data_IF_681304023823
#
_entry.id   IF_681304023823
#
_cell.length_a   1.000
_cell.length_b   1.000
_cell.length_c   1.000
_cell.angle_alpha   90.00
_cell.angle_beta   90.00
_cell.angle_gamma   90.00
#
_symmetry.space_group_name_H-M   'P 1'
#
loop_
_entity.id
_entity.type
_entity.pdbx_description
1 polymer ?
#
# COMPACT_ATOMS: atom_id res chain seq x y z
N UNK A 1 13.41 2.83 -15.43
CA UNK A 1 13.51 3.86 -15.87
C UNK A 1 14.31 3.57 -17.37
N UNK A 2 15.00 2.73 -17.32
CA UNK A 2 15.84 1.93 -18.56
C UNK A 2 14.78 1.49 -19.84
N UNK A 3 13.69 0.58 -18.84
CA UNK A 3 12.97 -0.03 -19.46
C UNK A 3 11.82 0.91 -20.14
N UNK A 4 11.68 1.77 -19.07
CA UNK A 4 10.61 2.69 -19.54
C UNK A 4 10.85 3.61 -20.94
N UNK A 5 12.01 4.54 -20.39
CA UNK A 5 12.74 4.75 -21.91
C UNK A 5 12.42 4.17 -22.75
N UNK A 6 13.10 2.69 -23.46
CA UNK A 6 13.09 1.85 -24.50
C UNK A 6 12.22 1.67 -25.07
N UNK A 7 11.15 1.37 -24.16
CA UNK A 7 9.27 1.48 -24.43
C UNK A 7 8.93 2.97 -25.87
N UNK A 8 9.23 3.61 -24.60
CA UNK A 8 8.83 5.05 -25.09
C UNK A 8 9.70 5.37 -26.36
N UNK A 9 11.20 5.03 -26.89
CA UNK A 9 11.73 5.29 -28.05
C UNK A 9 11.37 4.13 -29.10
N UNK A 10 10.67 4.15 -28.89
CA UNK A 10 10.20 2.48 -29.76
C UNK A 10 10.40 1.02 -29.95
N UNK A 11 11.42 0.55 -29.01
CA UNK A 11 11.19 -0.61 -28.60
C UNK A 11 10.40 -1.60 -28.63
N UNK A 12 8.88 -1.42 -29.08
CA UNK A 12 8.21 -1.69 -28.60
C UNK A 12 7.51 -3.24 -28.90
N UNK A 13 7.98 -3.63 -30.13
CA UNK A 13 8.20 -5.26 -29.93
C UNK A 13 8.60 -6.11 -29.07
N UNK A 14 10.35 -5.70 -28.65
CA UNK A 14 10.58 -6.60 -27.62
C UNK A 14 10.23 -6.78 -26.04
N UNK A 15 8.98 -5.65 -25.57
CA UNK A 15 8.48 -5.54 -24.40
C UNK A 15 6.83 -5.96 -24.59
N UNK A 16 6.09 -6.25 -23.27
CA UNK A 16 5.17 -6.68 -23.17
C UNK A 16 4.56 -5.00 -22.79
N UNK A 17 3.12 -4.98 -23.27
CA UNK A 17 2.55 -3.87 -23.42
C UNK A 17 2.06 -3.26 -21.94
N UNK A 18 2.55 -2.22 -22.04
CA UNK A 18 2.83 -1.62 -19.93
C UNK A 18 1.13 -1.67 -19.76
N UNK A 19 -0.08 -1.66 -20.27
CA UNK A 19 -1.56 -1.69 -19.68
C UNK A 19 -1.53 -3.18 -19.42
N UNK A 20 -1.16 -4.04 -20.51
CA UNK A 20 -1.49 -5.59 -20.40
C UNK A 20 -0.41 -6.33 -19.15
N UNK A 21 0.95 -5.57 -18.96
CA UNK A 21 1.46 -5.89 -17.66
C UNK A 21 0.84 -5.42 -16.24
N UNK A 22 0.17 -4.11 -16.43
CA UNK A 22 -0.54 -3.58 -15.12
C UNK A 22 -1.50 -4.66 -15.10
N UNK A 23 -2.04 -4.73 -15.54
CA UNK A 23 -3.31 -5.88 -15.74
C UNK A 23 -3.13 -6.85 -15.05
N UNK A 24 -2.21 -7.45 -15.57
CA UNK A 24 -1.28 -8.96 -14.66
C UNK A 24 -1.44 -8.58 -13.37
N UNK A 25 -0.53 -7.48 -13.34
CA UNK A 25 0.54 -7.55 -11.69
C UNK A 25 -0.93 -7.05 -11.21
N UNK A 26 -1.84 -6.20 -11.07
CA UNK A 26 -3.32 -5.84 -10.35
C UNK A 26 -3.54 -7.35 -9.99
N UNK A 27 -3.87 -8.19 -10.97
CA UNK A 27 -4.86 -9.42 -11.26
C UNK A 27 -3.93 -10.19 -9.90
N UNK A 28 -2.93 -10.35 -10.56
CA UNK A 28 -1.74 -11.19 -9.75
C UNK A 28 -1.84 -10.98 -8.30
N UNK A 29 -1.79 -9.56 -8.08
CA UNK A 29 -1.36 -8.77 -6.69
C UNK A 29 -3.12 -9.09 -5.69
N UNK A 30 -3.80 -8.53 -6.01
CA UNK A 30 -5.06 -9.15 -5.66
C UNK A 30 -5.08 -10.78 -5.26
N UNK A 31 -4.99 -11.78 -6.33
CA UNK A 31 -4.40 -13.00 -5.94
C UNK A 31 -3.81 -13.62 -5.04
N UNK A 32 -2.89 -12.77 -4.61
CA UNK A 32 -1.59 -13.50 -3.91
C UNK A 32 -2.26 -12.94 -2.60
N UNK A 33 -2.75 -11.76 -2.34
CA UNK A 33 -3.25 -10.95 -1.10
C UNK A 33 -4.39 -11.88 -0.86
N UNK A 34 -5.21 -11.92 -1.44
CA UNK A 34 -6.37 -12.92 -1.33
C UNK A 34 -6.18 -14.26 -0.60
N UNK A 35 -4.97 -15.28 -0.97
CA UNK A 35 -4.40 -16.30 -0.98
C UNK A 35 -4.07 -16.50 0.20
N UNK A 36 -2.75 -15.61 0.58
CA UNK A 36 -1.84 -15.81 1.83
C UNK A 36 -2.32 -14.62 3.04
N UNK A 37 -2.62 -13.26 2.77
CA UNK A 37 -3.19 -12.18 3.67
C UNK A 37 -4.79 -12.57 4.15
N UNK A 38 -5.99 -13.63 3.82
CA UNK A 38 -6.79 -13.84 4.06
C UNK A 38 -7.63 -13.26 3.24
N UNK A 39 -9.13 -13.15 2.96
CA UNK A 39 -9.75 -12.44 2.64
C UNK A 39 -9.67 -10.97 3.43
N UNK A 40 -9.71 -9.89 2.70
CA UNK A 40 -9.44 -8.60 3.63
C UNK A 40 -10.95 -8.37 3.83
N UNK A 41 -10.70 -9.27 4.91
CA UNK A 41 -12.16 -8.91 6.29
C UNK A 41 -11.94 -7.52 6.45
N UNK A 42 -12.34 -6.69 6.25
CA UNK A 42 -12.49 -4.76 7.42
C UNK A 42 -12.58 -5.54 8.56
N UNK A 43 -13.32 -6.49 9.06
CA UNK A 43 -13.39 -6.51 10.47
C UNK A 43 -11.10 -7.00 10.74
N UNK A 44 -11.09 -7.40 9.48
CA UNK A 44 -9.39 -7.61 9.98
C UNK A 44 -8.11 -6.34 9.64
N UNK A 45 -8.97 -5.41 9.44
CA UNK A 45 -8.03 -4.16 9.21
C UNK A 45 -7.93 -3.47 10.33
N UNK A 46 -8.97 -4.06 11.24
CA UNK A 46 -9.50 -3.32 12.92
C UNK A 46 -8.87 -4.90 13.62
N UNK A 47 -8.38 -6.60 12.62
CA UNK A 47 -8.18 -7.48 13.31
C UNK A 47 -6.96 -7.06 13.04
N UNK A 48 -6.00 -7.09 13.59
CA UNK A 48 -4.32 -7.40 13.84
C UNK A 48 -4.85 -9.11 14.26
N UNK A 49 -4.79 -10.23 13.39
CA UNK A 49 -4.82 -11.79 13.48
C UNK A 49 -6.02 -12.31 14.21
N UNK A 50 -7.01 -11.38 13.36
CA UNK A 50 -8.51 -11.99 13.31
C UNK A 50 -9.60 -11.95 14.52
N UNK A 51 -9.29 -10.55 15.14
CA UNK A 51 -9.37 -10.27 16.25
C UNK A 51 -9.58 -8.48 16.44
N UNK A 52 -10.75 -7.51 16.12
CA UNK A 52 -10.93 -6.24 16.30
C UNK A 52 -10.03 -5.97 17.30
N UNK A 53 -9.21 -4.27 17.08
CA UNK A 53 -8.65 -3.95 17.71
C UNK A 53 -9.33 -3.27 19.11
N UNK A 54 -10.35 -3.66 19.14
CA UNK A 54 -10.81 -3.36 20.78
C UNK A 54 -10.57 -4.95 21.40
N UNK A 55 -10.98 -5.67 20.42
CA UNK A 55 -10.89 -7.09 21.21
C UNK A 55 -9.24 -7.75 21.04
N UNK A 56 -8.57 -7.46 19.75
CA UNK A 56 -7.19 -7.84 19.79
C UNK A 56 -6.04 -7.94 20.72
N UNK A 57 -6.06 -6.41 21.18
CA UNK A 57 -5.14 -6.05 22.74
C UNK A 57 -5.43 -7.28 23.82
N UNK A 58 -6.44 -7.30 24.41
CA UNK A 58 -6.19 -8.78 25.40
C UNK A 58 -5.76 -9.83 24.75
N UNK A 59 -6.04 -10.19 23.66
CA UNK A 59 -5.77 -11.38 23.02
C UNK A 59 -4.51 -11.46 22.66
N UNK A 60 -3.75 -10.18 22.29
CA UNK A 60 -1.94 -9.92 22.11
C UNK A 60 -1.49 -9.70 22.79
N UNK A 61 -1.33 -9.33 24.28
CA UNK A 61 -1.39 -9.27 25.52
C UNK A 61 -1.22 -10.67 26.35
N UNK A 62 -2.14 -11.71 25.94
CA UNK A 62 -2.52 -12.62 26.61
C UNK A 62 -1.22 -13.52 25.72
N UNK A 63 -0.78 -13.44 24.41
CA UNK A 63 -0.33 -14.08 23.55
C UNK A 63 1.48 -14.03 23.70
N UNK A 64 1.49 -12.38 24.38
CA UNK A 64 2.90 -11.58 24.71
C UNK A 64 3.42 -12.66 25.78
N UNK A 65 2.15 -12.60 27.11
CA UNK A 65 2.35 -13.33 28.44
C UNK A 65 3.07 -14.88 28.45
N UNK A 66 2.49 -15.52 27.26
CA UNK A 66 2.72 -16.90 26.53
C UNK A 66 3.51 -16.83 26.32
N UNK A 67 4.87 -16.25 25.27
CA UNK A 67 5.77 -15.96 24.94
C UNK A 67 6.93 -15.63 26.34
N UNK A 68 6.50 -15.05 27.22
CA UNK A 68 7.61 -14.29 27.85
C UNK A 68 7.43 -15.28 28.99
N UNK A 69 6.34 -16.35 29.22
CA UNK A 69 6.39 -17.98 30.24
C UNK A 69 6.93 -18.53 29.37
N UNK A 70 7.33 -18.29 28.13
CA UNK A 70 8.08 -19.61 27.44
C UNK A 70 9.65 -19.72 27.70
N UNK A 71 9.95 -17.70 27.15
CA UNK A 71 11.43 -17.16 27.50
C UNK A 71 12.12 -17.73 29.01
N UNK A 72 11.12 -17.69 30.21
CA UNK A 72 11.28 -18.01 31.19
C UNK A 72 11.69 -19.44 31.31
N UNK A 73 11.02 -20.28 30.81
CA UNK A 73 10.84 -21.63 30.86
C UNK A 73 12.41 -21.93 30.07
N UNK A 74 12.92 -21.70 28.87
CA UNK A 74 13.88 -22.04 27.96
C UNK A 74 15.17 -21.40 28.82
N UNK A 75 14.91 -20.21 29.49
CA UNK A 75 16.05 -19.37 30.37
C UNK A 75 16.88 -20.78 31.43
N UNK A 76 15.63 -21.07 32.29
CA UNK A 76 16.34 -22.50 33.03
C UNK A 76 16.18 -23.77 32.43
N UNK A 77 16.43 -24.19 31.36
CA UNK A 77 16.54 -25.11 30.44
C UNK A 77 17.82 -24.89 29.97
N UNK A 78 18.36 -23.72 30.35
CA UNK A 78 20.20 -23.24 29.78
C UNK A 78 19.72 -23.14 27.79
N UNK A 79 18.78 -22.96 27.20
CA UNK A 79 18.11 -23.55 25.83
C UNK A 79 18.53 -21.57 25.42
N UNK A 80 18.83 -21.76 24.15
CA UNK A 80 19.26 -20.36 23.65
C UNK A 80 17.59 -19.29 23.32
N UNK A 81 17.69 -18.17 23.43
CA UNK A 81 16.20 -17.08 23.88
C UNK A 81 15.93 -16.68 22.70
N UNK A 82 16.82 -16.52 21.87
CA UNK A 82 17.42 -15.29 21.00
C UNK A 82 15.91 -15.31 19.70
N UNK A 83 15.72 -16.40 19.46
CA UNK A 83 14.44 -16.43 18.49
C UNK A 83 12.89 -16.12 19.27
N UNK A 84 12.69 -16.14 20.78
CA UNK A 84 11.81 -15.86 21.48
C UNK A 84 11.80 -14.73 21.65
N UNK A 85 13.25 -14.04 21.70
CA UNK A 85 13.52 -12.67 22.03
C UNK A 85 12.96 -11.50 21.01
N UNK A 86 13.21 -12.32 19.46
CA UNK A 86 12.59 -11.54 18.36
C UNK A 86 11.11 -11.42 18.63
N UNK A 87 10.69 -12.56 18.63
CA UNK A 87 9.36 -12.81 18.55
C UNK A 87 8.66 -12.36 19.57
N UNK A 88 9.24 -11.70 20.58
CA UNK A 88 8.65 -10.79 21.97
C UNK A 88 8.74 -9.64 21.33
N UNK A 89 9.86 -9.06 21.15
CA UNK A 89 10.07 -7.89 20.22
C UNK A 89 8.85 -7.19 19.39
N UNK A 90 8.22 -8.13 18.17
CA UNK A 90 7.74 -8.53 17.16
C UNK A 90 6.66 -7.59 17.90
N UNK A 91 6.19 -8.64 18.38
CA UNK A 91 4.64 -8.62 19.68
C UNK A 91 4.46 -7.26 20.42
N UNK A 92 5.71 -6.80 20.85
CA UNK A 92 5.29 -5.43 21.79
C UNK A 92 5.55 -4.12 20.75
N UNK A 93 5.96 -4.31 19.59
CA UNK A 93 5.81 -3.39 18.70
C UNK A 93 4.31 -3.24 18.31
N UNK A 94 3.56 -4.93 17.75
CA UNK A 94 2.60 -4.49 17.79
C UNK A 94 1.35 -4.34 18.28
N UNK A 95 1.81 -4.46 19.22
CA UNK A 95 0.82 -3.99 20.80
C UNK A 95 0.75 -2.75 20.89
N UNK A 96 2.29 -1.36 20.77
CA UNK A 96 2.93 -0.38 20.90
C UNK A 96 1.25 0.12 19.67
N UNK A 97 2.09 -0.25 18.40
CA UNK A 97 1.10 -0.06 17.23
C UNK A 97 -0.83 0.14 17.37
N UNK A 98 -1.26 -0.54 18.10
CA UNK A 98 -2.39 -1.05 18.15
C UNK A 98 -3.08 0.24 19.25
N UNK A 99 -1.78 0.20 20.52
CA UNK A 99 -2.52 1.37 21.09
C UNK A 99 -2.89 2.25 20.49
N UNK A 100 -1.30 3.18 19.87
CA UNK A 100 -1.11 4.15 19.16
C UNK A 100 -2.90 4.62 18.27
N UNK A 101 -3.17 3.49 17.38
CA UNK A 101 -4.27 3.47 16.37
C UNK A 101 -5.31 3.38 17.49
N UNK A 102 -5.54 3.02 18.62
CA UNK A 102 -7.04 3.38 19.52
C UNK A 102 -6.87 4.25 20.46
N UNK A 103 -5.93 5.29 20.33
CA UNK A 103 -5.94 6.21 21.14
C UNK A 103 -5.93 7.66 20.45
N UNK A 104 -5.45 6.98 18.76
CA UNK A 104 -5.96 8.22 17.92
C UNK A 104 -7.73 8.13 17.35
N UNK A 105 -7.63 9.31 18.18
CA UNK A 105 -9.45 9.33 18.44
C UNK A 105 -9.93 9.40 16.97
N UNK A 106 -10.12 8.22 16.56
CA UNK A 106 -11.17 7.89 14.98
C UNK A 106 -12.36 8.83 14.94
N UNK A 107 -12.99 8.87 16.60
CA UNK A 107 -14.33 9.12 16.48
C UNK A 107 -14.15 10.75 16.34
N UNK A 108 -13.31 11.67 16.39
CA UNK A 108 -12.96 12.84 16.44
C UNK A 108 -13.48 13.68 15.11
N UNK A 109 -12.56 12.48 13.91
CA UNK A 109 -13.29 13.02 12.14
C UNK A 109 -15.02 13.06 12.16
N UNK A 110 -15.22 14.46 12.62
CA UNK A 110 -16.40 14.81 11.73
C UNK A 110 -16.11 14.81 10.56
N UNK A 111 -16.02 14.15 9.57
CA UNK A 111 -15.66 14.62 8.34
C UNK A 111 -17.25 14.77 7.57
N UNK A 112 -17.66 15.89 7.62
CA UNK A 112 -18.94 16.04 7.11
C UNK A 112 -18.04 16.67 5.56
N UNK A 113 -18.61 15.60 4.64
CA UNK A 113 -18.43 16.08 3.04
C UNK A 113 -19.45 16.65 2.01
N UNK A 114 -19.27 17.61 1.43
CA UNK A 114 -20.54 18.04 1.07
C UNK A 114 -21.10 17.23 -0.17
N UNK A 115 -20.31 16.47 -0.38
CA UNK A 115 -20.29 15.14 -1.03
C UNK A 115 -21.24 13.83 -0.68
N UNK A 116 -22.99 13.97 -1.10
CA UNK A 116 -23.83 13.42 -0.41
C UNK A 116 -23.63 11.69 -0.44
N UNK A 117 -22.77 11.23 -1.57
CA UNK A 117 -22.38 9.90 -1.73
C UNK A 117 -21.20 9.35 -0.40
N UNK A 118 -19.99 10.39 -0.52
CA UNK A 118 -19.34 10.38 0.81
C UNK A 118 -19.91 10.17 1.71
N UNK A 119 -20.21 10.94 2.60
CA UNK A 119 -21.27 10.90 3.84
C UNK A 119 -21.47 10.50 4.09
N UNK A 120 -22.67 9.78 3.24
CA UNK A 120 -23.36 8.54 3.11
C UNK A 120 -22.44 6.90 3.38
N UNK A 121 -21.44 6.89 2.79
CA UNK A 121 -20.42 6.12 3.09
C UNK A 121 -19.64 6.44 3.92
N UNK A 122 -19.45 7.33 4.77
CA UNK A 122 -18.86 7.62 5.97
C UNK A 122 -19.65 6.76 7.29
N UNK A 123 -20.97 7.83 7.06
CA UNK A 123 -21.87 6.95 8.16
C UNK A 123 -22.06 5.27 7.86
N UNK A 124 -22.05 4.59 7.02
CA UNK A 124 -21.54 3.28 6.84
C UNK A 124 -20.78 2.60 7.54
N UNK A 125 -19.46 3.41 7.23
CA UNK A 125 -18.36 2.83 7.59
C UNK A 125 -18.48 2.97 9.39
N UNK A 126 -19.15 4.02 10.08
CA UNK A 126 -19.16 4.08 11.70
C UNK A 126 -20.18 2.90 11.70
N UNK A 127 -21.18 2.45 11.08
CA UNK A 127 -22.05 1.26 11.31
C UNK A 127 -21.75 0.47 11.07
N UNK A 128 -21.24 -0.56 9.63
CA UNK A 128 -20.58 -1.10 9.31
C UNK A 128 -19.50 -1.03 9.06
N UNK A 129 -18.32 -0.91 9.76
CA UNK A 129 -17.20 -1.04 9.03
C UNK A 129 -16.34 -2.52 7.89
N UNK A 130 -16.95 -3.46 8.03
CA UNK A 130 -17.37 -4.95 7.45
C UNK A 130 -17.24 -4.48 6.35
N UNK A 131 -18.53 -4.13 5.86
CA UNK A 131 -19.46 -3.93 4.77
C UNK A 131 -18.62 -3.18 3.82
N UNK A 132 -18.21 -2.01 4.38
CA UNK A 132 -17.80 -1.06 3.44
C UNK A 132 -16.56 -1.34 2.80
N UNK A 133 -15.21 -1.38 3.58
CA UNK A 133 -14.60 -2.39 3.08
C UNK A 133 -14.14 -3.50 2.14
N UNK A 134 -15.34 -4.32 2.37
CA UNK A 134 -15.51 -5.54 1.63
C UNK A 134 -16.19 -4.88 0.16
N UNK A 135 -17.19 -4.09 -0.03
CA UNK A 135 -17.40 -3.16 -1.19
C UNK A 135 -16.36 -2.16 -1.91
N UNK A 136 -15.27 -1.77 -0.86
CA UNK A 136 -14.39 -1.14 -1.69
C UNK A 136 -12.95 -1.69 -1.82
N UNK A 137 -12.88 -3.27 -1.47
CA UNK A 137 -11.97 -4.00 -1.72
C UNK A 137 -12.94 -4.60 -3.40
N UNK A 138 -13.82 -4.79 -3.18
CA UNK A 138 -15.03 -4.80 -4.78
C UNK A 138 -14.47 -4.05 -5.53
N UNK A 139 -14.12 -2.88 -5.05
CA UNK A 139 -14.63 -1.96 -5.95
C UNK A 139 -13.02 -1.52 -6.72
N UNK A 140 -12.20 -1.51 -6.01
CA UNK A 140 -11.00 -1.15 -6.04
C UNK A 140 -9.61 -1.91 -7.28
N UNK A 141 -10.10 -3.28 -7.59
CA UNK A 141 -9.90 -4.10 -8.45
C UNK A 141 -10.73 -4.20 -10.20
N UNK A 142 -11.61 -3.68 -9.52
CA UNK A 142 -12.74 -2.92 -10.75
C UNK A 142 -12.03 -1.72 -11.32
N UNK A 143 -11.91 -0.93 -10.70
CA UNK A 143 -11.49 0.61 -10.73
C UNK A 143 -10.18 0.75 -10.91
N UNK A 144 -8.92 -0.26 -10.25
CA UNK A 144 -7.72 -0.11 -10.52
C UNK A 144 -6.93 0.70 -11.62
N UNK A 145 -8.01 0.18 -12.49
CA UNK A 145 -6.97 0.99 -14.17
C UNK A 145 -7.13 2.59 -14.17
N UNK A 146 -8.32 3.00 -13.70
CA UNK A 146 -8.75 4.64 -12.83
C UNK A 146 -7.34 5.11 -12.35
N UNK A 147 -6.43 4.65 -11.50
CA UNK A 147 -5.43 4.80 -11.11
C UNK A 147 -4.53 5.54 -12.80
N UNK A 148 -4.31 4.86 -13.74
CA UNK A 148 -3.50 5.56 -14.18
C UNK A 148 -3.98 6.89 -15.10
N UNK A 149 -4.80 7.51 -15.65
CA UNK A 149 -5.78 8.02 -16.51
C UNK A 149 -5.59 9.49 -15.08
N UNK A 150 -5.87 9.13 -13.47
CA UNK A 150 -6.02 9.72 -12.91
C UNK A 150 -4.66 10.02 -12.43
N UNK A 151 -3.68 9.85 -12.29
CA UNK A 151 -2.05 10.07 -12.10
C UNK A 151 -1.58 10.72 -13.55
N UNK A 152 -1.63 11.02 -14.66
CA UNK A 152 -1.12 11.00 -16.02
C UNK A 152 -0.91 12.42 -15.29
N UNK A 153 -2.05 13.54 -15.32
CA UNK A 153 -2.02 14.92 -15.14
C UNK A 153 -1.10 15.28 -14.00
N UNK A 154 -1.18 14.81 -13.27
CA UNK A 154 -0.47 15.05 -12.06
C UNK A 154 1.24 14.91 -12.50
N UNK A 155 1.94 13.75 -13.45
CA UNK A 155 2.78 13.76 -13.86
C UNK A 155 3.56 14.40 -14.86
N UNK A 156 2.70 14.97 -15.80
CA UNK A 156 2.59 15.78 -16.69
C UNK A 156 3.12 17.08 -16.00
N UNK A 157 2.03 17.70 -14.45
CA UNK A 157 1.79 18.99 -14.19
C UNK A 157 3.28 19.14 -13.68
N UNK A 158 4.46 17.91 -13.66
CA UNK A 158 5.75 17.94 -13.46
C UNK A 158 6.99 18.50 -14.33
N UNK A 159 6.27 18.76 -15.36
CA UNK A 159 7.14 19.00 -16.95
C UNK A 159 6.06 19.93 -17.37
N UNK A 160 6.19 21.38 -16.76
CA UNK A 160 5.41 21.92 -17.50
C UNK A 160 5.40 22.70 -18.66
N UNK A 161 5.78 22.91 -19.16
CA UNK A 161 6.84 23.54 -20.25
C UNK A 161 7.98 22.67 -21.26
N UNK A 162 7.55 21.80 -20.89
CA UNK A 162 8.58 20.66 -21.95
C UNK A 162 7.44 20.31 -22.75
N UNK A 163 8.44 20.35 -23.91
CA UNK A 163 7.84 20.25 -25.67
C UNK A 163 8.78 18.34 -25.94
N UNK A 164 9.36 18.58 -25.25
CA UNK A 164 10.05 16.97 -25.25
C UNK A 164 9.55 15.39 -24.84
N UNK A 165 8.34 15.89 -24.04
CA UNK A 165 7.94 14.61 -23.62
C UNK A 165 6.05 14.88 -23.64
N UNK A 166 5.87 13.97 -24.07
CA UNK A 166 3.83 13.80 -24.25
C UNK A 166 3.39 13.13 -23.58
N UNK A 167 2.70 12.98 -23.45
CA UNK A 167 1.32 12.39 -22.33
C UNK A 167 1.07 11.06 -22.55
N UNK A 168 1.43 10.34 -23.66
CA UNK A 168 2.14 8.86 -23.83
C UNK A 168 3.34 8.66 -22.76
N UNK A 169 4.06 9.50 -22.77
CA UNK A 169 5.66 9.52 -21.65
C UNK A 169 5.09 9.17 -20.37
N UNK A 170 4.22 10.02 -19.90
CA UNK A 170 3.58 10.04 -18.86
C UNK A 170 2.71 8.70 -18.53
N UNK A 171 1.84 8.26 -19.44
CA UNK A 171 1.45 7.29 -19.07
C UNK A 171 2.08 5.92 -19.33
N UNK A 172 3.36 5.90 -19.81
CA UNK A 172 3.65 4.53 -19.89
C UNK A 172 4.83 4.40 -18.33
N UNK A 173 5.28 5.71 -18.28
CA UNK A 173 5.84 5.96 -16.98
C UNK A 173 4.86 5.46 -15.53
N UNK A 174 3.95 6.07 -15.33
CA UNK A 174 2.65 6.34 -14.24
C UNK A 174 2.36 4.33 -14.67
N UNK A 175 2.14 3.40 -15.33
CA UNK A 175 1.76 2.48 -15.70
C UNK A 175 2.78 1.37 -15.62
N UNK A 176 4.07 1.63 -15.65
CA UNK A 176 5.36 1.07 -15.07
C UNK A 176 5.76 1.28 -13.83
N UNK A 177 5.44 2.27 -13.05
CA UNK A 177 5.27 2.81 -11.63
C UNK A 177 4.24 1.53 -10.60
N UNK A 178 3.09 1.97 -11.22
CA UNK A 178 1.74 0.99 -11.03
C UNK A 178 2.38 -0.23 -11.07
N UNK A 179 2.80 -1.12 -12.12
CA UNK A 179 3.48 -2.72 -12.09
C UNK A 179 4.33 -3.04 -11.26
N UNK A 180 5.22 -1.83 -10.55
CA UNK A 180 6.18 -1.78 -10.15
C UNK A 180 5.91 -2.03 -8.15
N UNK A 181 4.70 -1.15 -8.08
CA UNK A 181 4.09 -0.86 -6.77
C UNK A 181 3.26 -2.09 -6.44
N UNK A 182 2.81 -3.03 -7.90
CA UNK A 182 1.54 -3.96 -7.31
C UNK A 182 2.34 -5.54 -7.27
N UNK A 183 4.05 -5.51 -7.81
CA UNK A 183 4.75 -6.53 -7.83
C UNK A 183 5.33 -6.28 -6.20
N UNK A 184 5.60 -5.55 -5.87
CA UNK A 184 6.52 -4.76 -4.73
C UNK A 184 5.42 -5.46 -3.44
N UNK A 185 4.41 -5.03 -3.36
CA UNK A 185 3.22 -5.80 -3.07
C UNK A 185 2.64 -7.12 -2.53
N UNK A 186 3.21 -7.93 -4.06
CA UNK A 186 2.75 -9.15 -4.31
C UNK A 186 4.04 -9.91 -2.75
N UNK A 187 5.26 -9.28 -3.13
CA UNK A 187 6.68 -9.77 -2.63
C UNK A 187 6.99 -9.42 -1.09
N UNK A 188 6.08 -8.17 -0.65
CA UNK A 188 5.71 -8.36 0.57
C UNK A 188 4.69 -9.29 1.82
N UNK A 189 3.79 -9.60 0.85
CA UNK A 189 2.86 -10.62 0.94
C UNK A 189 3.34 -11.76 1.15
N UNK A 190 4.26 -12.06 0.35
CA UNK A 190 4.67 -13.52 0.47
C UNK A 190 5.66 -13.30 1.62
N UNK A 191 6.60 -12.53 2.00
CA UNK A 191 7.70 -12.24 2.66
C UNK A 191 7.18 -12.72 4.08
N UNK A 192 5.86 -11.88 4.26
CA UNK A 192 4.71 -11.77 5.82
C UNK A 192 4.37 -13.30 6.00
N UNK A 193 4.07 -14.13 5.03
CA UNK A 193 3.52 -15.43 4.80
C UNK A 193 4.76 -16.47 4.97
N UNK A 194 5.78 -16.72 5.02
CA UNK A 194 7.28 -16.93 5.04
C UNK A 194 7.72 -16.76 6.64
N UNK A 195 6.84 -15.15 7.24
CA UNK A 195 7.63 -15.16 8.85
C UNK A 195 8.68 -14.11 8.72
N UNK A 196 8.82 -13.28 7.47
CA UNK A 196 9.53 -12.77 7.89
C UNK A 196 9.25 -11.12 7.69
N UNK A 197 8.00 -10.97 8.52
CA UNK A 197 7.49 -9.44 8.91
C UNK A 197 8.10 -7.85 9.42
N UNK A 198 9.89 -8.52 9.98
CA UNK A 198 10.76 -7.51 9.54
C UNK A 198 11.13 -6.48 8.37
N UNK A 199 10.75 -7.61 7.00
CA UNK A 199 11.33 -7.27 5.91
C UNK A 199 10.13 -5.78 5.67
N UNK A 200 9.06 -5.65 5.99
CA UNK A 200 7.96 -4.70 5.65
C UNK A 200 8.63 -3.18 5.87
N UNK A 201 8.84 -2.93 6.80
CA UNK A 201 9.01 -1.44 7.46
C UNK A 201 10.25 -0.67 6.57
N UNK A 202 11.61 -1.55 6.48
CA UNK A 202 12.68 -2.03 5.63
C UNK A 202 12.53 -1.49 4.10
N UNK A 203 11.53 -2.06 3.65
CA UNK A 203 10.55 -2.14 2.44
C UNK A 203 9.95 -0.66 1.95
N UNK A 204 9.48 0.16 3.27
CA UNK A 204 8.91 1.56 2.98
C UNK A 204 9.69 2.53 2.08
N UNK A 205 11.14 2.06 1.92
CA UNK A 205 12.11 3.26 1.37
C UNK A 205 12.32 2.69 -0.07
N UNK A 206 11.85 1.43 -0.58
CA UNK A 206 11.86 0.90 -1.98
C UNK A 206 11.00 1.76 -3.01
N UNK A 207 9.88 2.23 -2.90
CA UNK A 207 9.09 2.73 -2.94
C UNK A 207 9.65 4.45 -3.69
N UNK A 208 10.14 5.43 -3.02
CA UNK A 208 10.71 6.54 -3.12
C UNK A 208 11.88 6.69 -3.73
N UNK A 209 12.68 5.52 -3.64
CA UNK A 209 14.07 5.26 -4.31
C UNK A 209 13.98 4.64 -5.84
N UNK A 210 13.03 3.97 -6.16
CA UNK A 210 12.64 3.30 -7.43
C UNK A 210 11.75 5.03 -8.16
N UNK A 211 10.80 5.63 -7.33
CA UNK A 211 10.47 6.75 -7.84
C UNK A 211 11.58 7.28 -8.83
N UNK A 212 12.52 7.35 -7.67
CA UNK A 212 13.65 8.61 -8.20
C UNK A 212 14.88 8.25 -8.87
N UNK A 213 14.69 6.43 -9.25
CA UNK A 213 15.70 5.62 -10.37
C UNK A 213 14.59 5.79 -11.32
N UNK A 214 13.96 5.62 -11.85
CA UNK A 214 12.64 5.66 -12.77
C UNK A 214 12.52 7.15 -13.32
N UNK A 215 12.16 7.61 -12.62
CA UNK A 215 12.52 9.22 -13.29
C UNK A 215 13.54 9.36 -13.44
N UNK A 216 14.48 9.37 -12.78
CA UNK A 216 16.05 10.20 -13.80
C UNK A 216 16.52 9.53 -15.15
N UNK A 217 16.12 7.41 -14.70
CA UNK A 217 16.10 6.96 -16.40
C UNK A 217 15.19 6.97 -17.23
N UNK A 218 13.76 7.79 -17.02
CA UNK A 218 13.08 7.80 -18.39
C UNK A 218 13.01 8.90 -18.31
N UNK A 219 12.99 10.38 -17.93
CA UNK A 219 13.29 11.79 -18.71
C UNK A 219 15.06 12.20 -18.75
N UNK A 220 15.79 11.48 -18.36
CA UNK A 220 17.17 11.74 -18.60
C UNK A 220 17.39 12.97 -17.67
N UNK A 221 17.34 12.97 -16.47
CA UNK A 221 17.11 14.64 -15.62
C UNK A 221 18.66 14.19 -14.86
N UNK A 222 19.13 15.62 -14.64
CA UNK A 222 20.10 15.43 -13.55
C UNK A 222 20.29 15.19 -12.01
N UNK A 223 20.73 14.81 -11.24
CA UNK A 223 20.65 13.96 -10.03
C UNK A 223 19.49 15.46 -9.25
N UNK A 224 20.31 16.28 -9.35
CA UNK A 224 19.18 17.42 -8.55
C UNK A 224 17.67 17.48 -8.77
N UNK A 225 17.87 17.58 -10.55
CA UNK A 225 16.54 17.69 -10.68
C UNK A 225 15.52 16.66 -10.66
N UNK A 226 16.29 15.44 -10.92
CA UNK A 226 15.42 13.97 -9.75
C UNK A 226 14.66 13.92 -8.81
N UNK A 227 15.91 14.67 -7.80
CA UNK A 227 15.29 14.16 -6.46
C UNK A 227 14.02 15.64 -6.34
N UNK A 228 13.72 16.77 -6.33
CA UNK A 228 12.99 17.61 -6.08
C UNK A 228 11.92 17.59 -6.90
N UNK A 229 11.99 16.47 -7.83
CA UNK A 229 10.26 15.61 -8.44
C UNK A 229 10.10 14.62 -7.82
N UNK A 230 11.27 13.32 -7.18
CA UNK A 230 10.56 12.67 -6.81
C UNK A 230 9.92 13.15 -5.11
N UNK A 231 10.27 14.04 -4.51
CA UNK A 231 9.60 14.86 -3.21
C UNK A 231 8.40 15.32 -3.96
N UNK A 232 8.37 15.70 -5.07
CA UNK A 232 7.07 16.09 -5.45
C UNK A 232 6.14 15.40 -5.96
N UNK A 233 6.58 13.77 -6.80
CA UNK A 233 5.86 12.51 -7.49
C UNK A 233 5.35 12.04 -6.21
N UNK A 234 6.18 11.83 -5.02
CA UNK A 234 5.60 11.40 -3.54
C UNK A 234 4.28 12.37 -3.13
N UNK A 235 4.37 13.68 -3.11
CA UNK A 235 3.53 14.05 -2.70
C UNK A 235 1.92 14.32 -4.22
N UNK A 236 2.51 13.91 -5.09
CA UNK A 236 1.42 13.86 -6.05
C UNK A 236 0.82 12.40 -5.31
N UNK A 237 1.90 11.51 -5.81
CA UNK A 237 1.00 10.01 -5.39
C UNK A 237 -0.09 9.79 -4.35
N UNK A 238 0.73 10.40 -3.00
CA UNK A 238 -0.59 10.51 -2.06
C UNK A 238 -1.66 11.10 -2.51
N UNK A 239 -1.60 12.29 -3.10
CA UNK A 239 -2.97 13.28 -3.47
C UNK A 239 -4.01 12.22 -4.88
N UNK A 240 -2.96 11.40 -5.43
CA UNK A 240 -3.95 10.57 -6.11
C UNK A 240 -4.66 9.68 -5.72
N UNK A 241 -3.52 8.82 -5.02
CA UNK A 241 -4.66 7.90 -3.64
C UNK A 241 -5.45 8.26 -3.03
N UNK A 242 -5.23 9.44 -2.69
CA UNK A 242 -6.94 10.12 -1.74
C UNK A 242 -7.78 10.11 -2.92
N UNK A 243 -7.09 11.06 -3.92
CA UNK A 243 -8.77 10.87 -5.00
C UNK A 243 -8.97 9.86 -5.07
N UNK A 244 -8.42 8.97 -5.61
CA UNK A 244 -8.94 7.09 -5.80
C UNK A 244 -9.76 6.61 -4.66
N UNK A 245 -9.01 6.54 -3.59
CA UNK A 245 -9.98 6.29 -2.40
C UNK A 245 -11.09 7.01 -2.26
N UNK A 246 -11.35 8.24 -2.61
CA UNK A 246 -12.92 9.27 -2.26
C UNK A 246 -13.57 8.47 -3.57
N UNK A 247 -13.07 8.13 -4.82
CA UNK A 247 -13.90 7.61 -6.05
C UNK A 247 -14.39 6.56 -5.78
N UNK A 248 -13.29 5.66 -5.04
CA UNK A 248 -14.33 4.41 -4.88
C UNK A 248 -15.12 4.67 -3.67
N UNK A 249 -15.36 5.43 -2.57
CA UNK A 249 -16.12 5.55 -1.73
C UNK A 249 -17.56 5.90 -2.18
N UNK A 250 -17.16 7.14 -3.27
CA UNK A 250 -18.66 7.59 -3.97
C UNK A 250 -19.19 6.24 -4.29
N UNK A 251 -18.26 5.22 -5.23
CA UNK A 251 -19.25 4.13 -5.41
C UNK A 251 -19.67 3.62 -4.81
N UNK A 252 -19.52 3.41 -3.72
CA UNK A 252 -19.77 2.22 -2.88
C UNK A 252 -21.14 2.84 -2.22
N UNK A 253 -21.07 4.56 -1.92
CA UNK A 253 -22.56 5.20 -1.23
C UNK A 253 -23.62 4.62 -2.69
N UNK A 254 -23.66 4.72 -3.74
CA UNK A 254 -24.68 4.98 -4.68
C UNK A 254 -24.99 3.39 -4.51
#
# INVERSE_FOLDING_TARGET
>A
GKLTREYIDGRRASYVSPIALFLFCVFLMFAVVKQFAGEFDPGNIVKVNGTSVNAGLPVQTKRLAELKVKRAELLRTGQQTEAIDGQIAGQEAAIGVMEEVKDAKFNDFEAQSEVPAIDRTLKELKANPGLVLYKLQSNAYKFSWALIPLSVPFVWLLFPFSRRFHVYDHTVFVTFSLCFMSLLVVVLTLAVAVGAPLIVPAAMLIPPWHMYRQLRGTYGLTRRSALWRTTALLAIATTAMILFAMLLLAQTGG
#
